data_IF_730277698272
#
_entry.id   IF_730277698272
#
_cell.length_a   1.000
_cell.length_b   1.000
_cell.length_c   1.000
_cell.angle_alpha   90.00
_cell.angle_beta   90.00
_cell.angle_gamma   90.00
#
_symmetry.space_group_name_H-M   'P 1'
#
loop_
_entity.id
_entity.type
_entity.pdbx_description
1 polymer ?
#
# COMPACT_ATOMS: atom_id res chain seq x y z
N UNK A 1 1.35 -7.60 -7.64
CA UNK A 1 1.28 -6.96 -8.18
C UNK A 1 2.80 -5.85 -7.78
N UNK A 2 3.34 -5.37 -8.87
CA UNK A 2 4.95 -4.71 -8.81
C UNK A 2 4.80 -3.79 -10.56
N UNK A 3 5.69 -2.69 -9.95
CA UNK A 3 6.05 -2.28 -11.01
C UNK A 3 7.47 -2.32 -12.01
N UNK A 4 8.12 -3.32 -11.21
CA UNK A 4 9.34 -4.21 -11.39
C UNK A 4 8.74 -5.31 -12.01
N UNK A 5 9.19 -5.47 -13.59
CA UNK A 5 8.89 -6.77 -13.99
C UNK A 5 10.26 -8.06 -13.25
N UNK A 6 10.91 -7.60 -12.94
CA UNK A 6 12.16 -8.48 -12.24
C UNK A 6 11.93 -8.53 -11.17
N UNK A 7 11.11 -8.21 -10.61
CA UNK A 7 10.65 -8.44 -8.77
C UNK A 7 9.51 -9.05 -9.07
N UNK A 8 8.52 -9.21 -10.25
CA UNK A 8 7.31 -9.92 -10.35
C UNK A 8 7.73 -11.14 -10.97
N UNK A 9 8.86 -11.21 -11.69
CA UNK A 9 9.57 -12.46 -12.25
C UNK A 9 10.06 -13.14 -11.16
N UNK A 10 10.63 -12.85 -10.21
CA UNK A 10 11.14 -13.75 -8.61
C UNK A 10 10.06 -13.74 -8.09
N UNK A 11 9.21 -13.01 -8.27
CA UNK A 11 7.86 -13.82 -6.69
C UNK A 11 6.96 -14.77 -7.58
N UNK A 12 7.37 -14.45 -8.53
CA UNK A 12 6.45 -16.09 -9.72
C UNK A 12 7.23 -17.58 -9.24
N UNK A 13 8.71 -17.24 -9.89
CA UNK A 13 9.80 -18.17 -9.11
C UNK A 13 9.67 -18.82 -7.30
N UNK A 14 9.67 -18.00 -6.96
CA UNK A 14 9.39 -18.41 -5.60
C UNK A 14 8.02 -18.95 -5.14
N UNK A 15 7.36 -18.57 -5.80
CA UNK A 15 5.96 -19.37 -5.64
C UNK A 15 5.56 -20.05 -6.37
N UNK A 16 6.36 -20.76 -7.61
CA UNK A 16 6.88 -22.04 -8.15
C UNK A 16 7.62 -23.03 -6.94
N UNK A 17 8.54 -22.68 -6.58
CA UNK A 17 9.29 -23.76 -5.23
C UNK A 17 8.41 -23.64 -4.29
N UNK A 18 7.88 -22.60 -4.44
CA UNK A 18 6.69 -23.28 -2.64
C UNK A 18 5.62 -24.30 -2.90
N UNK A 19 5.19 -24.37 -4.50
CA UNK A 19 4.14 -25.25 -4.96
C UNK A 19 2.82 -24.51 -5.03
N UNK A 20 2.76 -22.94 -4.89
CA UNK A 20 2.10 -22.24 -4.73
C UNK A 20 1.21 -21.57 -6.12
N UNK A 21 1.96 -21.75 -7.26
CA UNK A 21 2.08 -21.12 -8.70
C UNK A 21 0.64 -21.30 -8.47
N UNK A 22 -0.48 -22.25 -8.87
CA UNK A 22 -1.86 -22.18 -8.99
C UNK A 22 -2.56 -21.38 -8.39
N UNK A 23 -2.26 -21.06 -7.15
CA UNK A 23 -2.97 -20.45 -6.22
C UNK A 23 -2.50 -18.89 -6.07
N UNK A 24 -1.37 -18.18 -6.91
CA UNK A 24 -0.70 -16.86 -7.03
C UNK A 24 -0.66 -15.90 -8.40
N UNK A 25 -1.16 -15.26 -8.88
CA UNK A 25 -1.20 -14.08 -10.31
C UNK A 25 -0.58 -13.24 -9.80
N UNK A 26 0.76 -13.50 -11.04
CA UNK A 26 1.64 -11.75 -10.61
C UNK A 26 1.35 -10.98 -11.71
N UNK A 27 1.35 -9.71 -11.83
CA UNK A 27 1.14 -8.76 -12.91
C UNK A 27 2.40 -7.44 -12.59
N UNK A 28 2.59 -7.66 -13.58
CA UNK A 28 3.35 -5.89 -13.73
C UNK A 28 2.41 -4.50 -14.12
N UNK A 29 2.53 -3.78 -12.83
CA UNK A 29 1.27 -3.03 -12.98
C UNK A 29 1.71 -1.68 -11.86
N UNK A 30 1.62 -0.80 -11.92
CA UNK A 30 1.40 0.95 -10.95
C UNK A 30 -0.03 0.77 -10.50
N UNK A 31 -0.14 1.33 -9.31
CA UNK A 31 -1.51 1.35 -9.01
C UNK A 31 -2.20 2.85 -9.71
N UNK A 32 -1.49 3.74 -10.54
CA UNK A 32 -2.16 4.29 -11.03
C UNK A 32 -2.61 3.84 -12.64
N UNK A 33 -2.55 2.82 -12.55
CA UNK A 33 -3.09 1.86 -13.67
C UNK A 33 -4.35 1.59 -13.39
N UNK A 34 -5.27 1.07 -14.94
CA UNK A 34 -6.73 0.46 -14.38
C UNK A 34 -6.20 -0.72 -14.13
N UNK A 35 -6.76 -0.87 -12.75
CA UNK A 35 -6.69 -2.50 -12.12
C UNK A 35 -8.02 -2.77 -12.10
N UNK A 36 -9.06 -2.52 -13.16
CA UNK A 36 -10.78 -3.11 -13.00
C UNK A 36 -10.47 -4.76 -13.90
N UNK A 37 -9.46 -5.14 -14.29
CA UNK A 37 -9.19 -6.67 -14.99
C UNK A 37 -9.01 -7.48 -13.40
N UNK A 38 -8.78 -7.08 -12.63
CA UNK A 38 -7.98 -7.66 -11.33
C UNK A 38 -9.27 -8.16 -10.46
N UNK A 39 -10.76 -7.49 -10.84
CA UNK A 39 -12.14 -7.38 -9.93
C UNK A 39 -11.68 -7.22 -8.68
N UNK A 40 -12.47 -7.90 -7.56
CA UNK A 40 -12.73 -7.17 -6.54
C UNK A 40 -12.03 -7.81 -5.48
N UNK A 41 -11.03 -7.17 -3.96
CA UNK A 41 -10.04 -8.02 -3.59
C UNK A 41 -10.89 -7.88 -1.51
N UNK A 42 -11.25 -9.22 -1.35
CA UNK A 42 -11.58 -9.10 0.25
C UNK A 42 -10.24 -8.58 1.29
N UNK A 43 -8.99 -9.18 1.20
CA UNK A 43 -7.85 -8.44 1.65
C UNK A 43 -7.18 -7.84 0.70
N UNK A 44 -6.22 -6.38 1.08
CA UNK A 44 -5.35 -5.70 0.28
C UNK A 44 -4.68 -5.85 1.15
N UNK A 45 -2.97 -6.00 1.05
CA UNK A 45 -2.04 -5.87 1.48
C UNK A 45 -0.84 -4.68 0.95
N UNK A 46 -0.48 -3.49 1.15
CA UNK A 46 0.38 -2.53 0.34
C UNK A 46 1.62 -2.14 1.39
N UNK A 47 2.74 -2.55 0.80
CA UNK A 47 4.02 -1.41 1.47
C UNK A 47 4.65 -1.00 0.36
N UNK A 48 4.13 0.50 -0.37
CA UNK A 48 4.74 1.21 -1.10
C UNK A 48 5.81 2.05 -0.72
N UNK A 49 6.83 3.17 -1.47
CA UNK A 49 7.58 3.58 -0.88
C UNK A 49 6.73 5.07 -0.46
N UNK A 50 7.49 5.10 1.00
CA UNK A 50 7.02 6.16 1.50
C UNK A 50 8.13 7.63 2.36
N UNK A 51 9.34 7.27 1.69
CA UNK A 51 10.77 8.00 2.39
C UNK A 51 10.47 9.15 1.32
N UNK A 52 10.07 10.50 2.27
CA UNK A 52 10.39 11.86 1.60
C UNK A 52 12.06 11.29 0.70
N UNK A 53 11.56 12.73 -0.44
CA UNK A 53 12.85 12.24 -1.46
C UNK A 53 14.32 12.76 -0.90
N UNK A 54 14.20 13.89 0.15
CA UNK A 54 15.25 14.29 0.86
C UNK A 54 15.58 13.44 1.66
N UNK A 55 15.66 12.80 1.98
CA UNK A 55 15.88 12.07 2.96
C UNK A 55 16.24 10.24 2.34
N UNK A 56 16.15 9.92 1.34
CA UNK A 56 16.44 8.59 0.79
C UNK A 56 17.97 8.96 0.58
N UNK A 57 18.81 10.10 0.43
CA UNK A 57 20.02 9.90 0.24
C UNK A 57 21.27 9.61 1.81
N UNK A 58 19.82 10.19 3.20
CA UNK A 58 20.66 9.90 4.15
C UNK A 58 20.17 8.90 5.35
N UNK A 59 19.65 7.70 4.22
CA UNK A 59 19.86 6.21 4.56
C UNK A 59 20.83 5.57 4.84
N UNK A 60 20.92 4.25 5.99
CA UNK A 60 21.78 3.38 5.81
C UNK A 60 22.60 3.21 4.49
N UNK A 61 23.60 3.16 4.31
CA UNK A 61 24.34 2.50 2.95
C UNK A 61 24.20 1.24 2.78
N UNK A 62 23.31 -0.12 3.61
CA UNK A 62 22.92 -0.70 2.85
C UNK A 62 21.31 -1.04 2.54
N UNK A 63 20.70 -0.12 2.77
CA UNK A 63 19.55 0.66 1.95
C UNK A 63 19.65 1.47 0.71
N UNK A 64 20.85 2.22 0.66
CA UNK A 64 20.99 2.96 -0.88
C UNK A 64 21.67 2.80 -1.63
N UNK A 65 22.66 1.48 -1.27
CA UNK A 65 23.60 0.80 -2.04
C UNK A 65 22.40 -0.39 -2.78
N UNK A 66 21.08 -0.60 -2.08
CA UNK A 66 21.27 -2.55 -2.23
C UNK A 66 19.64 -2.29 -2.99
N UNK A 67 19.00 -1.34 -2.40
CA UNK A 67 17.64 -0.98 -2.86
C UNK A 67 17.44 0.04 -3.65
N UNK A 68 16.55 -0.41 -4.99
CA UNK A 68 16.10 0.67 -5.71
C UNK A 68 15.73 1.87 -5.19
N UNK A 69 16.17 2.95 -6.28
CA UNK A 69 15.64 4.34 -5.28
C UNK A 69 14.29 4.71 -4.92
N UNK A 70 13.60 4.08 -6.48
CA UNK A 70 11.85 3.99 -6.75
C UNK A 70 11.35 3.15 -5.70
N UNK A 71 12.02 2.19 -5.16
CA UNK A 71 11.17 0.93 -4.05
C UNK A 71 11.12 1.93 -2.78
N UNK A 72 12.17 3.10 -2.52
CA UNK A 72 11.76 4.01 -1.28
C UNK A 72 11.37 5.27 -1.03
N UNK A 73 11.25 6.02 -2.50
CA UNK A 73 10.87 7.19 -2.64
C UNK A 73 9.44 8.01 -2.81
N UNK A 74 9.05 8.20 -1.73
CA UNK A 74 7.73 8.39 -1.90
C UNK A 74 7.45 9.99 -1.98
N UNK A 75 8.58 10.62 -2.84
CA UNK A 75 8.22 12.03 -3.12
C UNK A 75 8.77 13.01 -2.37
N UNK A 76 8.18 14.14 -2.21
CA UNK A 76 8.70 15.61 -1.95
C UNK A 76 8.57 15.50 -0.12
N UNK A 77 6.97 15.13 -0.07
CA UNK A 77 6.79 14.62 1.40
C UNK A 77 6.20 13.34 2.38
N UNK A 78 6.89 12.46 1.05
CA UNK A 78 6.39 10.78 0.87
C UNK A 78 5.48 10.32 1.10
N UNK A 79 4.02 11.13 0.44
CA UNK A 79 2.67 10.67 0.37
C UNK A 79 2.33 10.91 -1.19
N UNK A 80 3.67 10.77 -2.10
CA UNK A 80 2.91 10.76 -3.13
C UNK A 80 2.68 9.17 -3.51
N UNK A 81 3.13 8.43 -3.11
CA UNK A 81 2.15 6.61 -3.34
C UNK A 81 1.03 6.53 -2.59
N UNK A 82 0.80 7.07 -1.80
CA UNK A 82 -0.59 7.48 -0.94
C UNK A 82 -1.64 7.79 -1.50
N UNK A 83 -1.31 9.00 -2.42
CA UNK A 83 -2.64 9.79 -3.50
C UNK A 83 -2.84 8.61 -4.42
N UNK A 84 -2.13 7.72 -5.05
CA UNK A 84 -2.49 6.89 -5.91
C UNK A 84 -2.45 5.62 -5.39
N UNK A 85 -2.46 5.00 -3.98
CA UNK A 85 -2.52 3.24 -3.59
C UNK A 85 -4.02 4.01 -2.94
N UNK A 86 -4.31 4.42 -2.50
CA UNK A 86 -5.46 4.77 -1.37
C UNK A 86 -6.52 4.67 -2.70
N UNK A 87 -6.60 5.52 -3.43
CA UNK A 87 -7.47 5.85 -4.79
C UNK A 87 -8.07 4.04 -5.40
N UNK A 88 -6.40 3.59 -5.36
CA UNK A 88 -6.81 1.91 -5.74
C UNK A 88 -7.48 0.66 -5.32
N UNK A 89 -7.25 0.85 -3.91
CA UNK A 89 -7.73 0.76 -2.69
C UNK A 89 -8.75 0.89 -2.78
N UNK A 90 -9.80 1.75 -2.62
CA UNK A 90 -10.88 1.99 -2.38
C UNK A 90 -11.51 1.50 -3.66
N UNK A 91 -11.04 1.44 -4.82
CA UNK A 91 -12.06 1.28 -6.04
C UNK A 91 -12.07 -0.56 -6.12
N UNK A 92 -11.33 -1.42 -5.48
CA UNK A 92 -10.70 -2.73 -5.67
C UNK A 92 -10.57 -3.45 -4.22
N UNK A 93 -11.24 -2.92 -3.13
CA UNK A 93 -11.40 -3.46 -2.39
C UNK A 93 -13.46 -3.69 -2.10
N UNK A 94 -13.08 -5.05 -1.59
CA UNK A 94 -15.09 -5.95 -1.51
C UNK A 94 -15.42 -5.04 -0.58
N UNK A 95 -16.82 -4.80 -0.56
CA UNK A 95 -17.57 -3.98 0.38
C UNK A 95 -17.17 -4.26 1.48
N UNK A 96 -16.79 -5.62 2.01
CA UNK A 96 -16.24 -6.17 3.49
C UNK A 96 -15.17 -5.87 3.46
N UNK A 97 -14.39 -5.68 2.28
CA UNK A 97 -13.40 -6.22 2.66
C UNK A 97 -11.95 -5.45 3.29
N UNK A 98 -11.04 -5.70 3.67
CA UNK A 98 -10.57 -5.17 4.58
C UNK A 98 -9.21 -4.31 3.79
N UNK A 99 -8.49 -3.82 4.09
CA UNK A 99 -6.93 -3.51 3.39
C UNK A 99 -5.93 -2.87 4.68
N UNK A 100 -4.84 -3.43 4.42
CA UNK A 100 -3.93 -3.52 5.68
C UNK A 100 -2.42 -3.01 4.94
N UNK A 101 -1.88 -1.45 5.43
CA UNK A 101 -0.91 -0.60 4.91
C UNK A 101 0.32 -0.26 5.65
N UNK A 102 1.80 -0.90 5.07
CA UNK A 102 2.81 -0.17 5.72
C UNK A 102 3.06 0.94 5.74
N UNK A 103 3.26 2.19 6.91
CA UNK A 103 3.29 3.35 6.60
C UNK A 103 4.62 3.83 7.11
N UNK A 104 5.27 5.19 6.79
CA UNK A 104 6.66 5.40 7.59
C UNK A 104 6.32 6.32 9.11
N UNK A 105 7.31 6.35 9.99
CA UNK A 105 7.36 6.98 11.25
C UNK A 105 6.40 8.43 11.00
N UNK A 106 5.39 9.03 11.58
CA UNK A 106 4.45 9.59 11.95
C UNK A 106 3.39 10.06 10.47
N UNK A 107 3.85 9.15 9.68
CA UNK A 107 2.69 9.33 8.26
C UNK A 107 1.13 9.14 8.69
N UNK A 108 1.02 8.19 10.32
CA UNK A 108 -0.47 8.16 10.32
C UNK A 108 -1.51 9.19 10.04
N UNK A 109 -1.43 10.15 10.44
CA UNK A 109 -2.41 11.53 10.63
C UNK A 109 -2.77 11.79 8.90
N UNK A 110 -1.41 12.06 8.31
CA UNK A 110 -1.67 12.33 6.63
C UNK A 110 -2.16 11.22 6.00
N UNK A 111 -2.08 9.57 5.83
CA UNK A 111 -2.51 8.79 5.57
C UNK A 111 -4.10 8.79 5.74
N UNK A 112 -3.87 8.65 7.27
CA UNK A 112 -5.73 8.65 7.72
C UNK A 112 -6.43 10.22 6.72
N UNK A 113 -6.25 11.04 6.74
CA UNK A 113 -6.89 12.27 5.68
C UNK A 113 -7.35 11.44 4.67
N UNK A 114 -5.69 11.26 3.96
CA UNK A 114 -5.62 10.84 2.50
C UNK A 114 -6.89 9.72 2.30
N UNK A 115 -6.77 8.63 3.53
CA UNK A 115 -7.87 7.43 3.06
C UNK A 115 -9.13 7.76 3.42
N UNK A 116 -9.52 9.04 4.28
CA UNK A 116 -10.88 9.06 4.10
C UNK A 116 -11.32 10.27 3.34
N UNK A 117 -10.90 10.65 2.31
CA UNK A 117 -10.96 11.60 1.29
C UNK A 117 -11.12 10.69 0.13
N UNK A 118 -10.99 9.40 0.36
CA UNK A 118 -11.28 7.99 -0.43
C UNK A 118 -12.40 7.57 -0.21
N UNK A 119 -12.90 7.37 0.82
CA UNK A 119 -13.85 7.19 1.29
C UNK A 119 -13.64 5.86 2.44
N UNK A 120 -12.29 5.61 2.63
CA UNK A 120 -11.85 4.60 3.66
C UNK A 120 -11.59 4.78 4.51
N UNK A 121 -11.72 4.76 5.78
CA UNK A 121 -11.91 4.78 7.40
C UNK A 121 -10.72 3.70 8.41
N UNK A 122 -9.70 3.89 9.17
CA UNK A 122 -8.99 3.34 9.60
C UNK A 122 -9.94 2.96 10.98
N UNK A 123 -9.48 1.22 11.03
CA UNK A 123 -10.09 1.01 12.18
C UNK A 123 -9.12 0.19 13.11
N UNK A 124 -8.23 0.02 12.56
CA UNK A 124 -6.70 -0.38 13.60
C UNK A 124 -5.48 0.10 13.22
N UNK A 125 -4.73 0.23 14.29
CA UNK A 125 -3.33 0.50 13.59
C UNK A 125 -2.19 -0.35 14.76
N UNK A 126 -0.95 -0.51 14.36
CA UNK A 126 -0.37 -1.67 14.70
C UNK A 126 1.26 -0.82 14.92
N UNK A 127 1.63 -0.38 16.27
CA UNK A 127 3.47 -0.40 16.27
C UNK A 127 3.92 -1.27 16.23
N UNK A 128 5.54 -0.79 15.52
CA UNK A 128 6.51 -1.82 15.75
C UNK A 128 7.23 -2.38 17.23
N UNK A 129 8.04 -3.11 17.24
CA UNK A 129 8.61 -2.86 18.53
C UNK A 129 9.05 -1.93 19.26
N UNK A 130 9.92 -0.61 18.85
CA UNK A 130 9.84 0.52 19.36
C UNK A 130 8.50 1.48 19.65
N UNK A 131 7.32 0.92 19.30
CA UNK A 131 6.09 1.54 19.65
C UNK A 131 6.21 2.47 18.92
N UNK A 132 6.14 2.65 17.17
CA UNK A 132 6.23 3.69 16.65
C UNK A 132 5.16 3.13 15.47
N UNK A 133 3.90 3.46 15.21
CA UNK A 133 3.01 3.17 14.28
C UNK A 133 3.39 2.44 12.68
N UNK A 134 3.32 1.67 12.71
CA UNK A 134 3.75 1.07 11.48
C UNK A 134 2.89 0.68 10.48
N UNK A 135 1.43 0.26 10.34
CA UNK A 135 0.09 -0.57 9.95
C UNK A 135 -0.96 0.12 10.04
N UNK A 136 -1.37 0.21 9.40
CA UNK A 136 -3.10 0.74 9.26
C UNK A 136 -4.02 -0.05 8.40
N UNK A 137 -4.89 -0.61 9.40
CA UNK A 137 -6.33 -1.49 8.78
C UNK A 137 -7.11 -0.57 8.47
N UNK A 138 -7.56 -0.43 7.66
CA UNK A 138 -8.88 0.22 6.55
C UNK A 138 -9.63 -0.30 5.76
N UNK A 139 -11.29 -0.31 6.20
CA UNK A 139 -11.79 -0.65 5.43
C UNK A 139 -12.67 0.75 4.58
N UNK A 140 -13.79 -0.08 3.80
CA UNK A 140 -15.09 1.20 3.19
C UNK A 140 -15.84 2.02 4.59
N UNK A 141 -15.52 3.04 4.67
CA UNK A 141 -16.44 4.26 5.75
C UNK A 141 -17.82 3.74 5.60
N UNK A 142 -18.72 3.54 6.56
CA UNK A 142 -20.19 3.08 6.78
C UNK A 142 -20.49 4.31 5.76
N UNK A 143 -21.29 3.71 4.87
CA UNK A 143 -22.47 4.62 4.45
C UNK A 143 -23.13 5.59 5.11
N UNK A 144 -23.06 6.79 5.53
CA UNK A 144 -23.93 8.15 6.56
C UNK A 144 -25.48 7.88 6.11
N UNK A 145 -25.92 6.87 7.10
CA UNK A 145 -27.27 6.99 7.74
C UNK A 145 -27.43 8.56 7.26
N UNK A 146 -27.94 9.12 6.18
CA UNK A 146 -28.79 10.12 5.62
C UNK A 146 -29.76 10.22 6.72
N UNK A 147 -29.64 10.89 8.23
CA UNK A 147 -30.29 11.29 8.80
C UNK A 147 -31.52 12.42 8.07
N UNK A 148 -32.34 11.50 7.20
CA UNK A 148 -33.86 12.53 6.79
C UNK A 148 -34.35 13.23 7.91
N UNK A 149 -34.28 14.53 8.27
CA UNK A 149 -35.60 15.17 9.16
C UNK A 149 -36.06 16.32 8.22
#
# INVERSE_FOLDING_TARGET
LDISSAAVGIAAQNATHLGLAERADFATASFADNLDAYGMFDLVICNPPYIPAGEVATLAPEVTKFDPARALDGGEDGLASWREVLPAIARRLAADGQAFVEIGAGQQAAVTVIAADCGLTIFQSHADLAGIVRCLGMRHAAAGVSSGG
#
